data_IF_798419823539
#
_entry.id   IF_798419823539
#
_cell.length_a   1.000
_cell.length_b   1.000
_cell.length_c   1.000
_cell.angle_alpha   90.00
_cell.angle_beta   90.00
_cell.angle_gamma   90.00
#
_symmetry.space_group_name_H-M   'P 1'
#
loop_
_entity.id
_entity.type
_entity.pdbx_description
1 polymer ?
#
# COMPACT_ATOMS: atom_id res chain seq x y z
N UNK A 1 -0.35 0.41 -22.93
CA UNK A 1 -0.94 0.02 -24.28
C UNK A 1 -1.56 -0.67 -24.85
N UNK A 2 -1.24 -2.15 -24.08
CA UNK A 2 -1.73 -3.41 -25.02
C UNK A 2 -3.07 -3.92 -23.64
N UNK A 3 -2.86 -3.02 -22.89
CA UNK A 3 -4.15 -3.83 -22.13
C UNK A 3 -3.76 -5.25 -20.82
N UNK A 4 -2.93 -5.97 -20.68
CA UNK A 4 -2.21 -6.87 -20.01
C UNK A 4 -0.52 -6.62 -19.94
N UNK A 5 0.05 -7.53 -19.10
CA UNK A 5 0.84 -7.42 -18.75
C UNK A 5 1.87 -8.45 -19.61
N UNK A 6 2.91 -8.30 -19.89
CA UNK A 6 4.06 -8.64 -20.90
C UNK A 6 4.14 -10.24 -19.96
N UNK A 7 4.20 -11.37 -20.99
CA UNK A 7 4.14 -12.21 -20.68
C UNK A 7 6.51 -12.95 -20.81
N UNK A 8 6.67 -12.40 -21.71
CA UNK A 8 8.10 -11.93 -22.04
C UNK A 8 8.99 -11.56 -21.22
N UNK A 9 10.37 -12.45 -20.71
CA UNK A 9 10.88 -12.28 -19.83
C UNK A 9 12.07 -11.04 -19.78
N UNK A 10 12.37 -10.50 -21.47
CA UNK A 10 13.09 -10.07 -22.02
C UNK A 10 12.54 -8.27 -21.92
N UNK A 11 10.89 -8.07 -21.95
CA UNK A 11 10.62 -7.24 -21.63
C UNK A 11 10.44 -6.68 -20.48
N UNK A 12 10.04 -7.28 -19.84
CA UNK A 12 10.11 -6.94 -17.72
C UNK A 12 11.93 -6.74 -17.53
N UNK A 13 12.93 -7.16 -18.56
CA UNK A 13 14.45 -7.23 -18.08
C UNK A 13 14.66 -6.10 -18.48
N UNK A 14 13.72 -5.47 -19.25
CA UNK A 14 13.80 -4.22 -19.83
C UNK A 14 13.35 -3.37 -19.11
N UNK A 15 12.17 -3.38 -18.65
CA UNK A 15 11.33 -2.21 -17.85
C UNK A 15 12.54 -2.48 -16.66
N UNK A 16 12.73 -3.85 -15.74
CA UNK A 16 13.39 -3.59 -14.66
C UNK A 16 14.59 -2.66 -14.77
N UNK A 17 15.63 -2.98 -15.73
CA UNK A 17 16.88 -2.57 -15.88
C UNK A 17 16.41 -0.54 -15.81
N UNK A 18 15.65 -0.29 -16.15
CA UNK A 18 15.71 1.18 -16.19
C UNK A 18 15.25 1.51 -15.24
N UNK A 19 14.38 1.14 -14.72
CA UNK A 19 13.94 1.44 -13.26
C UNK A 19 15.15 1.14 -11.89
N UNK A 20 16.07 0.13 -12.28
CA UNK A 20 16.72 -0.07 -11.47
C UNK A 20 18.57 0.72 -11.66
N UNK A 21 18.42 1.51 -13.18
CA UNK A 21 19.61 1.92 -13.49
C UNK A 21 18.88 3.54 -12.29
N UNK A 22 18.17 3.87 -12.07
CA UNK A 22 17.58 5.38 -11.42
C UNK A 22 17.43 4.80 -9.48
N UNK A 23 17.75 3.50 -9.42
CA UNK A 23 18.28 3.16 -8.16
C UNK A 23 16.72 2.41 -7.30
N UNK A 24 15.85 2.07 -8.26
CA UNK A 24 14.89 1.53 -7.93
C UNK A 24 14.89 -0.18 -7.55
N UNK A 25 14.85 -0.62 -6.50
CA UNK A 25 15.57 -2.22 -6.49
C UNK A 25 13.73 -2.48 -5.36
N UNK A 26 12.47 -2.44 -5.76
CA UNK A 26 11.50 -2.62 -5.07
C UNK A 26 10.36 -2.22 -6.04
N UNK A 27 9.87 -3.10 -6.00
CA UNK A 27 8.28 -3.17 -7.18
C UNK A 27 7.36 -3.36 -6.98
N UNK A 28 6.14 -2.81 -6.13
CA UNK A 28 4.89 -3.24 -5.64
C UNK A 28 3.92 -3.22 -6.97
N UNK A 29 2.98 -4.10 -6.68
CA UNK A 29 1.99 -4.54 -7.92
C UNK A 29 0.62 -4.33 -7.66
N UNK A 30 0.16 -2.72 -7.96
CA UNK A 30 -1.03 -2.20 -7.08
C UNK A 30 -2.22 -3.49 -7.57
N UNK A 31 -2.90 -3.81 -6.64
CA UNK A 31 -4.14 -4.64 -7.03
C UNK A 31 -4.00 -5.92 -7.69
N UNK A 32 -2.74 -6.16 -7.90
CA UNK A 32 -2.64 -7.77 -8.93
C UNK A 32 -0.75 -8.49 -8.81
N UNK A 33 -1.40 -9.65 -9.25
CA UNK A 33 -0.01 -10.28 -9.11
C UNK A 33 0.50 -9.96 -10.60
N UNK A 34 1.89 -10.12 -10.90
CA UNK A 34 2.57 -9.97 -12.07
C UNK A 34 2.91 -11.66 -12.40
N UNK A 35 3.06 -11.82 -13.69
CA UNK A 35 3.17 -12.55 -14.60
C UNK A 35 4.73 -13.53 -14.13
N UNK A 36 4.75 -15.38 -14.27
CA UNK A 36 5.90 -15.53 -13.86
C UNK A 36 7.40 -14.74 -14.52
N UNK A 37 7.44 -14.27 -16.04
CA UNK A 37 8.16 -13.61 -16.27
C UNK A 37 8.51 -12.38 -16.15
N UNK A 38 8.03 -11.95 -15.04
CA UNK A 38 7.84 -10.60 -13.72
C UNK A 38 8.92 -11.08 -12.69
N UNK A 39 8.84 -12.28 -12.23
CA UNK A 39 9.59 -12.50 -11.38
C UNK A 39 11.12 -13.21 -11.85
N UNK A 40 11.21 -13.94 -12.68
CA UNK A 40 11.99 -14.21 -13.26
C UNK A 40 12.84 -13.25 -13.46
N UNK A 41 12.73 -11.81 -14.36
CA UNK A 41 13.14 -11.09 -14.60
C UNK A 41 14.06 -10.08 -13.00
N UNK A 42 13.07 -10.03 -12.61
CA UNK A 42 13.66 -9.21 -10.91
C UNK A 42 14.43 -10.45 -10.05
N UNK A 43 14.40 -11.71 -10.36
CA UNK A 43 15.58 -12.87 -9.50
C UNK A 43 16.66 -12.41 -10.52
N UNK A 44 16.61 -12.19 -11.42
CA UNK A 44 18.02 -11.88 -12.24
C UNK A 44 19.03 -10.40 -12.11
N UNK A 45 17.74 -9.46 -11.92
CA UNK A 45 17.95 -8.08 -11.47
C UNK A 45 18.26 -7.96 -10.14
N UNK A 46 18.08 -8.53 -8.78
CA UNK A 46 17.64 -8.46 -7.99
C UNK A 46 17.13 -7.48 -7.31
N UNK A 47 15.77 -7.34 -7.95
CA UNK A 47 14.57 -6.59 -7.30
C UNK A 47 13.48 -6.89 -6.30
N UNK A 48 13.08 -6.66 -5.77
CA UNK A 48 11.93 -7.21 -4.61
C UNK A 48 11.06 -6.74 -5.15
N UNK A 49 9.88 -7.90 -5.60
CA UNK A 49 8.66 -7.86 -5.69
C UNK A 49 7.51 -7.57 -4.78
N UNK A 50 6.56 -7.10 -4.66
CA UNK A 50 5.71 -6.73 -3.57
C UNK A 50 3.87 -6.95 -4.75
N UNK A 51 3.52 -8.01 -4.79
CA UNK A 51 2.46 -8.68 -5.33
C UNK A 51 1.27 -7.78 -3.92
N UNK A 52 0.08 -8.13 -4.72
CA UNK A 52 -1.25 -7.58 -3.69
C UNK A 52 -2.04 -8.74 -4.61
N UNK A 53 -2.93 -8.96 -3.73
CA UNK A 53 -4.21 -9.57 -3.89
C UNK A 53 -4.95 -8.55 -4.58
N UNK A 54 -5.95 -8.62 -5.64
CA UNK A 54 -6.46 -8.24 -6.53
C UNK A 54 -7.79 -7.67 -6.04
N UNK A 55 -7.84 -6.98 -4.86
CA UNK A 55 -8.61 -6.09 -4.02
C UNK A 55 -8.00 -4.79 -3.28
N UNK A 56 -9.56 -3.86 -3.51
CA UNK A 56 -9.87 -2.55 -2.99
C UNK A 56 -11.25 -2.46 -2.55
N UNK A 57 -11.37 -2.57 -0.94
CA UNK A 57 -12.62 -2.85 -0.67
C UNK A 57 -12.75 -2.94 0.43
N UNK A 58 -13.91 -3.21 1.10
CA UNK A 58 -13.67 -3.73 2.86
C UNK A 58 -13.92 -5.10 2.78
N UNK A 59 -13.35 -4.96 4.13
CA UNK A 59 -13.12 -6.28 4.58
C UNK A 59 -13.26 -6.82 5.94
N UNK A 60 -15.48 -7.24 6.31
CA UNK A 60 -15.85 -6.78 7.45
C UNK A 60 -15.81 -7.80 7.96
N UNK A 61 -15.56 -8.10 9.29
CA UNK A 61 -15.86 -9.85 10.04
C UNK A 61 -16.71 -10.48 9.90
N UNK A 62 -17.11 -11.84 10.29
CA UNK A 62 -18.13 -12.98 9.76
C UNK A 62 -19.36 -11.95 11.58
N UNK A 63 -20.24 -11.72 10.69
CA UNK A 63 -21.45 -10.85 11.23
C UNK A 63 -21.58 -9.58 11.43
N UNK A 64 -20.57 -8.88 10.63
CA UNK A 64 -20.61 -7.36 10.74
C UNK A 64 -21.42 -7.30 9.18
N UNK A 65 -21.89 -6.10 8.90
CA UNK A 65 -22.40 -5.06 7.85
C UNK A 65 -20.91 -5.40 6.79
N UNK A 66 -21.59 -6.08 5.72
CA UNK A 66 -20.81 -6.38 4.31
C UNK A 66 -19.38 -7.11 4.17
N UNK A 67 -19.98 -8.34 5.40
CA UNK A 67 -19.27 -9.60 4.99
C UNK A 67 -19.83 -10.50 4.17
N UNK A 68 -18.65 -11.07 3.74
CA UNK A 68 -18.84 -11.64 2.14
C UNK A 68 -17.73 -12.86 2.07
N UNK A 69 -18.26 -14.02 2.59
CA UNK A 69 -17.49 -15.18 2.57
C UNK A 69 -17.25 -15.60 1.51
N UNK A 70 -18.05 -15.80 0.62
CA UNK A 70 -17.89 -15.87 -0.63
C UNK A 70 -16.47 -15.42 -1.10
N UNK A 71 -16.27 -13.80 -1.11
CA UNK A 71 -15.31 -13.29 -1.57
C UNK A 71 -14.38 -13.16 -0.51
N UNK A 72 -13.72 -13.31 0.26
CA UNK A 72 -12.62 -13.51 1.34
C UNK A 72 -12.35 -14.98 0.85
N UNK A 73 -13.37 -15.92 0.96
CA UNK A 73 -12.50 -16.76 0.63
C UNK A 73 -11.92 -17.26 -0.69
N UNK A 74 -12.63 -16.75 -1.59
CA UNK A 74 -11.62 -16.42 -3.19
C UNK A 74 -10.27 -15.95 -2.68
N UNK A 75 -10.15 -14.37 -1.94
CA UNK A 75 -9.31 -13.57 -1.87
C UNK A 75 -8.33 -14.81 -1.16
N UNK A 76 -8.76 -15.58 -0.15
CA UNK A 76 -7.70 -16.56 0.66
C UNK A 76 -7.06 -17.02 -0.32
N UNK A 77 -8.05 -18.21 -1.06
CA UNK A 77 -7.25 -18.89 -2.13
C UNK A 77 -6.70 -18.56 -3.16
N UNK A 78 -6.77 -17.27 -3.56
CA UNK A 78 -6.15 -16.62 -4.49
C UNK A 78 -4.60 -16.25 -4.34
N UNK A 79 -4.59 -16.04 -2.77
CA UNK A 79 -3.55 -15.43 -2.21
C UNK A 79 -2.22 -16.78 -2.13
N UNK A 80 -3.42 -18.28 -1.41
CA UNK A 80 -2.34 -19.66 -1.16
C UNK A 80 -1.92 -20.12 -2.90
N UNK A 81 -2.77 -19.48 -4.00
CA UNK A 81 -2.29 -20.61 -5.23
C UNK A 81 -1.01 -18.75 -5.55
N UNK A 82 -1.02 -17.90 -5.00
CA UNK A 82 0.17 -16.82 -5.62
C UNK A 82 1.49 -17.18 -4.86
N UNK A 83 1.35 -17.74 -3.45
CA UNK A 83 2.35 -18.31 -2.85
C UNK A 83 2.79 -19.54 -3.39
N UNK A 84 1.72 -20.79 -3.57
CA UNK A 84 2.30 -21.85 -4.39
C UNK A 84 3.00 -22.10 -5.55
N UNK A 85 2.32 -20.57 -6.71
CA UNK A 85 3.18 -20.94 -8.17
C UNK A 85 4.17 -19.86 -7.91
N UNK A 86 4.46 -18.88 -7.17
CA UNK A 86 5.75 -17.92 -7.01
C UNK A 86 6.93 -17.83 -5.79
N UNK A 87 6.08 -18.69 -4.69
CA UNK A 87 6.61 -18.69 -3.26
C UNK A 87 7.84 -18.88 -3.35
N UNK A 88 8.50 -19.80 -4.52
CA UNK A 88 9.72 -20.02 -4.89
C UNK A 88 11.01 -19.27 -5.47
N UNK A 89 10.41 -18.21 -5.93
CA UNK A 89 11.08 -16.92 -6.62
C UNK A 89 11.80 -15.80 -5.23
N UNK A 90 13.38 -16.27 -5.28
CA UNK A 90 13.76 -15.31 -4.17
C UNK A 90 13.62 -13.48 -4.72
N UNK A 91 12.89 -12.77 -5.35
CA UNK A 91 12.27 -11.72 -5.88
C UNK A 91 11.20 -11.58 -4.46
N UNK A 92 10.71 -12.28 -4.76
CA UNK A 92 9.16 -12.59 -4.16
C UNK A 92 9.25 -12.14 -2.80
N UNK A 93 9.79 -10.97 -1.82
CA UNK A 93 9.67 -10.75 -0.28
C UNK A 93 8.69 -10.17 0.08
N UNK A 94 7.78 -9.47 -0.60
CA UNK A 94 6.64 -8.56 0.60
C UNK A 94 5.15 -8.94 -0.66
N UNK A 95 4.23 -9.22 0.43
CA UNK A 95 2.71 -9.63 -0.11
C UNK A 95 2.09 -8.86 0.94
N UNK A 96 1.00 -8.29 -0.02
CA UNK A 96 -0.20 -7.37 0.55
C UNK A 96 -1.08 -7.78 0.15
N UNK A 97 -2.33 -7.52 1.06
CA UNK A 97 -3.51 -8.02 0.95
C UNK A 97 -4.75 -7.22 -0.27
N UNK A 98 -3.79 -5.82 -0.33
CA UNK A 98 -4.70 -4.97 -1.36
C UNK A 98 -4.18 -3.38 -1.04
N UNK A 99 -5.18 -2.72 -1.80
CA UNK A 99 -5.08 -1.08 -1.72
C UNK A 99 -5.62 -0.64 -0.93
N UNK A 100 -6.01 0.15 0.03
CA UNK A 100 -6.74 1.10 0.59
C UNK A 100 -8.12 0.40 1.29
N UNK A 101 -7.83 -0.81 1.82
CA UNK A 101 -8.89 -1.33 2.23
C UNK A 101 -9.13 -1.23 3.45
N UNK A 102 -10.39 -1.00 4.11
CA UNK A 102 -11.48 -0.82 4.91
C UNK A 102 -12.29 -1.89 5.84
N UNK A 103 -12.39 -1.77 6.81
CA UNK A 103 -13.43 -3.29 7.71
C UNK A 103 -12.64 -3.07 8.64
N UNK A 104 -12.66 -4.45 8.89
CA UNK A 104 -12.05 -5.05 10.57
C UNK A 104 -10.52 -5.28 11.01
N UNK A 105 -9.85 -4.90 11.37
CA UNK A 105 -8.34 -4.78 11.88
C UNK A 105 -8.44 -6.35 12.24
N UNK A 106 -8.89 -6.94 12.96
CA UNK A 106 -9.36 -8.05 13.30
C UNK A 106 -9.27 -9.51 12.19
N UNK A 107 -10.06 -8.98 11.36
CA UNK A 107 -10.25 -10.15 10.21
C UNK A 107 -9.08 -10.03 9.42
N UNK A 108 -8.64 -8.93 9.50
CA UNK A 108 -6.92 -8.39 8.32
C UNK A 108 -6.15 -9.27 8.97
N UNK A 109 -5.99 -9.48 10.48
CA UNK A 109 -4.95 -10.11 11.03
C UNK A 109 -4.93 -11.74 11.07
N UNK A 110 -6.58 -12.04 11.13
CA UNK A 110 -7.06 -13.58 11.05
C UNK A 110 -6.49 -14.06 9.35
N UNK A 111 -6.34 -12.95 8.41
CA UNK A 111 -5.97 -13.45 6.87
C UNK A 111 -4.45 -13.21 7.11
N UNK A 112 -3.90 -12.47 7.32
CA UNK A 112 -2.26 -12.55 7.49
C UNK A 112 -1.48 -14.06 8.31
N UNK A 113 -2.28 -13.91 9.10
CA UNK A 113 -2.43 -15.43 10.16
C UNK A 113 -2.01 -16.33 9.46
N UNK A 114 -3.00 -16.81 8.26
CA UNK A 114 -3.52 -17.49 7.60
C UNK A 114 -2.04 -17.44 6.81
N UNK A 115 -1.44 -16.58 5.96
CA UNK A 115 -0.38 -16.47 4.96
C UNK A 115 0.70 -17.27 5.33
N UNK A 116 1.23 -16.20 6.75
CA UNK A 116 2.23 -16.41 8.20
C UNK A 116 2.33 -17.86 8.28
N UNK A 117 1.55 -18.28 8.03
CA UNK A 117 1.62 -20.18 9.04
C UNK A 117 1.49 -20.87 7.64
N UNK A 118 0.87 -20.62 6.67
CA UNK A 118 1.45 -21.36 5.40
C UNK A 118 2.42 -21.30 4.55
N UNK A 119 3.12 -19.94 4.90
CA UNK A 119 4.76 -19.35 4.26
C UNK A 119 5.29 -18.03 4.71
N UNK A 120 5.98 -18.40 5.92
CA UNK A 120 6.74 -18.00 6.95
C UNK A 120 8.19 -17.28 5.97
N UNK A 121 8.17 -17.55 5.01
CA UNK A 121 9.90 -16.94 4.17
C UNK A 121 9.29 -15.47 3.46
N UNK A 122 8.16 -14.84 3.60
CA UNK A 122 8.05 -13.91 2.74
C UNK A 122 7.64 -12.79 4.08
N UNK A 123 7.26 -11.08 3.90
CA UNK A 123 7.42 -10.61 4.59
C UNK A 123 5.38 -10.13 3.78
N UNK A 124 4.50 -9.71 5.12
CA UNK A 124 3.28 -9.48 4.92
C UNK A 124 2.70 -8.30 5.68
N UNK A 125 1.80 -7.90 4.84
CA UNK A 125 0.77 -6.76 5.04
C UNK A 125 -0.30 -6.40 5.24
N UNK A 126 -1.10 -5.81 6.18
CA UNK A 126 -2.34 -6.22 5.89
C UNK A 126 -3.17 -5.02 4.81
N UNK A 127 -2.27 -4.31 3.87
CA UNK A 127 -2.41 -3.57 2.46
C UNK A 127 -1.93 -2.43 3.05
N UNK A 128 -1.99 -1.74 1.26
CA UNK A 128 -1.32 -0.30 0.99
C UNK A 128 -2.15 0.69 1.63
N UNK A 129 -2.11 1.42 2.41
CA UNK A 129 -2.46 3.00 2.77
C UNK A 129 -3.89 2.45 3.45
N UNK A 130 -4.07 1.29 4.09
CA UNK A 130 -5.18 1.15 4.39
C UNK A 130 -5.97 2.52 5.65
N UNK A 131 -7.11 2.13 5.56
CA UNK A 131 -7.96 3.08 6.89
C UNK A 131 -7.41 4.55 6.53
N UNK A 132 -7.20 5.27 4.98
CA UNK A 132 -6.50 6.25 4.49
C UNK A 132 -6.22 7.26 5.80
N UNK A 133 -7.29 7.89 6.39
CA UNK A 133 -7.36 9.38 6.87
C UNK A 133 -7.62 8.91 8.48
N UNK A 134 -7.52 7.05 8.76
CA UNK A 134 -6.82 6.51 10.37
C UNK A 134 -5.96 5.78 10.07
N UNK A 135 -4.98 6.10 10.17
CA UNK A 135 -3.61 4.74 9.77
C UNK A 135 -3.53 3.71 10.85
N UNK A 136 -3.83 2.78 10.20
CA UNK A 136 -3.11 1.78 11.90
C UNK A 136 -2.49 0.50 11.71
N UNK A 137 -1.81 -0.33 11.93
CA UNK A 137 -1.18 -1.71 12.18
C UNK A 137 -2.23 -2.34 12.52
N UNK A 138 -2.10 -3.87 12.30
CA UNK A 138 -2.80 -5.07 12.89
C UNK A 138 -1.23 -5.62 13.67
N UNK A 139 -1.54 -6.65 14.63
CA UNK A 139 -0.05 -7.00 15.32
C UNK A 139 0.69 -7.84 14.61
N UNK A 140 -0.16 -8.19 13.55
CA UNK A 140 0.97 -9.60 12.32
C UNK A 140 1.03 -8.60 11.36
N UNK A 141 1.26 -7.28 10.99
CA UNK A 141 1.98 -6.72 10.13
C UNK A 141 3.64 -7.05 10.22
N UNK A 142 4.02 -7.02 9.19
CA UNK A 142 5.89 -6.90 9.16
C UNK A 142 6.22 -5.49 8.89
N UNK A 143 5.27 -4.89 8.15
CA UNK A 143 5.22 -3.69 7.65
C UNK A 143 4.42 -3.08 7.61
N UNK A 144 4.53 -1.46 7.79
CA UNK A 144 3.23 -0.08 7.52
C UNK A 144 3.68 0.06 5.98
N UNK A 145 2.93 -0.06 5.16
CA UNK A 145 2.63 1.01 3.98
C UNK A 145 1.74 1.84 3.90
N UNK A 146 2.33 2.64 3.32
CA UNK A 146 0.95 4.55 3.59
C UNK A 146 1.55 5.95 3.25
N UNK A 147 0.89 6.83 3.39
CA UNK A 147 1.08 8.41 2.44
C UNK A 147 1.10 8.87 3.76
N UNK A 148 0.67 8.56 4.78
CA UNK A 148 0.27 9.53 5.95
C UNK A 148 0.34 8.44 7.35
N UNK A 149 0.85 9.16 8.72
CA UNK A 149 0.92 8.47 10.17
C UNK A 149 -0.64 8.91 10.68
N UNK A 150 -0.90 10.35 10.15
CA UNK A 150 -1.97 10.80 10.74
C UNK A 150 -2.42 11.58 9.39
N UNK A 151 -3.34 12.89 10.14
CA UNK A 151 -3.92 13.89 9.00
C UNK A 151 -2.52 14.83 8.94
N UNK A 152 -1.81 15.02 9.76
CA UNK A 152 -0.72 16.35 10.01
C UNK A 152 0.57 15.53 9.66
N UNK A 153 1.04 13.76 9.72
CA UNK A 153 2.31 13.37 9.57
C UNK A 153 2.26 12.90 7.95
N UNK A 154 2.50 13.20 7.01
CA UNK A 154 2.63 12.78 5.61
C UNK A 154 4.15 11.87 5.73
N UNK A 155 3.94 11.16 5.18
CA UNK A 155 5.18 10.42 4.19
C UNK A 155 5.50 10.27 3.04
N UNK A 156 4.53 10.98 2.36
CA UNK A 156 4.33 11.50 1.05
C UNK A 156 4.91 12.72 1.10
N UNK A 157 5.51 12.73 0.36
CA UNK A 157 6.17 14.67 0.18
C UNK A 157 6.33 14.98 -1.03
N UNK A 158 5.43 14.83 -1.84
CA UNK A 158 5.14 15.66 -3.19
C UNK A 158 3.58 15.50 -3.54
N UNK A 159 2.86 15.26 -3.09
CA UNK A 159 0.87 14.63 -3.65
C UNK A 159 0.41 14.26 -1.72
N UNK A 160 -0.14 15.32 -1.87
CA UNK A 160 -1.37 14.55 -0.95
C UNK A 160 -2.48 14.84 -1.63
N UNK A 161 -3.32 13.44 -1.44
CA UNK A 161 -4.84 14.00 -1.84
C UNK A 161 -5.73 14.31 -1.35
N UNK A 162 -5.56 14.88 -0.02
CA UNK A 162 -6.08 15.55 0.85
C UNK A 162 -6.10 16.81 1.13
N UNK A 163 -4.93 17.03 1.20
CA UNK A 163 -4.05 18.73 1.53
C UNK A 163 -3.84 19.90 0.82
N UNK A 164 -4.97 19.61 0.21
CA UNK A 164 -4.66 21.60 -0.89
C UNK A 164 -4.78 22.79 0.29
N UNK A 165 -4.22 23.58 0.55
CA UNK A 165 -3.00 23.97 -1.17
C UNK A 165 -2.00 22.76 -1.03
N UNK A 166 -1.22 22.10 -0.89
CA UNK A 166 -0.10 21.37 -0.35
C UNK A 166 -0.10 20.30 -1.31
N UNK A 167 -1.02 19.76 -1.56
CA UNK A 167 -1.40 18.59 -2.73
C UNK A 167 -0.91 17.78 -3.70
N UNK A 168 -0.42 18.64 -4.36
CA UNK A 168 0.04 18.63 -5.67
C UNK A 168 1.27 18.76 -6.65
N UNK A 169 1.31 19.86 -5.75
CA UNK A 169 2.75 20.80 -6.55
C UNK A 169 4.15 21.06 -6.04
N UNK A 170 4.56 20.00 -5.99
CA UNK A 170 6.25 20.19 -5.49
C UNK A 170 7.17 21.04 -6.12
N UNK A 171 7.47 22.18 -5.55
CA UNK A 171 8.05 23.28 -6.00
C UNK A 171 9.05 23.67 -5.50
N UNK A 172 8.87 23.84 -3.63
CA UNK A 172 9.83 24.45 -3.14
C UNK A 172 10.63 23.88 -2.45
N UNK A 173 9.77 22.54 -1.93
CA UNK A 173 10.67 21.15 -0.97
C UNK A 173 10.96 20.31 -1.48
N UNK A 174 11.67 19.36 -2.55
CA UNK A 174 11.54 18.18 -2.73
C UNK A 174 11.51 17.42 -1.46
N UNK A 175 11.12 15.90 -1.79
CA UNK A 175 10.96 15.05 -0.72
C UNK A 175 12.27 15.02 -0.27
N UNK A 176 13.55 15.06 -0.95
CA UNK A 176 14.75 14.52 0.04
C UNK A 176 15.04 15.27 0.97
N UNK A 177 14.23 17.16 1.36
CA UNK A 177 14.22 17.31 2.27
C UNK A 177 13.23 17.35 4.05
N UNK A 178 12.27 16.42 3.41
CA UNK A 178 11.36 15.75 4.40
C UNK A 178 12.24 15.02 5.62
N UNK A 179 12.09 15.30 6.89
CA UNK A 179 12.50 15.00 7.77
C UNK A 179 12.05 13.62 8.10
N UNK A 180 11.83 12.44 7.70
CA UNK A 180 10.97 11.64 8.43
C UNK A 180 11.02 10.56 9.25
N UNK A 181 12.35 11.35 10.26
CA UNK A 181 12.01 10.81 11.48
C UNK A 181 11.54 11.73 12.54
N UNK A 182 11.29 12.79 12.38
CA UNK A 182 10.19 13.19 12.52
C UNK A 182 8.83 13.33 12.60
N UNK A 183 8.92 13.07 11.41
CA UNK A 183 7.15 12.33 11.20
C UNK A 183 7.16 11.34 11.29
N UNK A 184 7.60 10.44 11.89
CA UNK A 184 7.82 8.69 12.25
C UNK A 184 7.58 8.78 13.64
N UNK A 185 8.67 9.42 14.67
CA UNK A 185 8.78 9.34 15.47
C UNK A 185 8.55 11.30 15.81
N UNK A 186 7.31 11.38 16.17
CA UNK A 186 6.89 13.16 16.39
C UNK A 186 7.57 13.07 18.17
N UNK A 187 7.82 14.59 18.19
CA UNK A 187 7.91 15.17 19.68
C UNK A 187 6.75 14.79 20.27
N UNK A 188 6.59 14.55 21.48
CA UNK A 188 5.25 14.70 22.26
C UNK A 188 5.04 15.79 22.74
N UNK A 189 3.60 16.60 22.25
CA UNK A 189 3.62 17.67 22.61
C UNK A 189 3.01 17.53 24.27
N UNK A 190 3.63 17.94 25.13
CA UNK A 190 2.58 17.18 26.62
C UNK A 190 1.07 18.70 26.39
N UNK A 191 -0.12 17.37 26.20
CA UNK A 191 -1.42 18.24 26.31
C UNK A 191 -2.35 17.52 25.70
N UNK A 192 -1.70 16.39 24.51
CA UNK A 192 -3.26 16.09 23.05
C UNK A 192 -3.14 14.35 23.93
N UNK A 193 -4.33 14.78 24.88
CA UNK A 193 -5.16 13.27 25.51
C UNK A 193 -6.73 13.51 25.57
N UNK A 194 -7.55 13.67 24.39
CA UNK A 194 -8.59 13.36 24.24
C UNK A 194 -9.10 12.80 23.13
N UNK A 195 -9.66 11.88 22.81
CA UNK A 195 -10.05 11.51 21.62
C UNK A 195 -11.46 12.51 21.11
N UNK A 196 -11.00 13.09 20.15
CA UNK A 196 -11.78 14.11 19.64
C UNK A 196 -11.98 13.15 18.33
N UNK A 197 -13.44 12.84 17.69
CA UNK A 197 -13.20 12.02 16.15
C UNK A 197 -14.03 13.41 15.84
N UNK A 198 -13.65 13.31 14.16
CA UNK A 198 -14.77 13.91 13.61
C UNK A 198 -15.43 12.73 11.89
N UNK A 199 -16.64 12.83 11.92
CA UNK A 199 -16.83 12.56 10.73
C UNK A 199 -16.50 12.89 9.21
N UNK A 200 -16.26 11.99 8.80
CA UNK A 200 -15.93 12.53 6.89
C UNK A 200 -16.22 11.76 5.97
N UNK A 201 -16.71 11.87 4.91
CA UNK A 201 -16.75 11.26 3.64
C UNK A 201 -16.13 11.16 2.82
N UNK A 202 -15.56 10.16 3.10
CA UNK A 202 -14.57 9.39 1.65
C UNK A 202 -15.04 8.57 0.51
N UNK A 203 -14.21 8.55 -0.13
CA UNK A 203 -14.67 7.82 -2.04
C UNK A 203 -14.52 6.43 -1.70
N UNK A 204 -15.28 5.62 -1.74
CA UNK A 204 -15.09 4.24 -1.76
C UNK A 204 -15.77 3.46 -3.00
N UNK A 205 -14.87 2.99 -3.44
CA UNK A 205 -15.68 2.12 -4.68
C UNK A 205 -16.31 3.22 -5.49
N UNK A 206 -16.94 3.10 -6.29
CA UNK A 206 -18.30 4.04 -6.84
C UNK A 206 -18.71 4.84 -5.91
N UNK A 207 -19.02 4.54 -4.57
CA UNK A 207 -19.67 5.20 -3.77
C UNK A 207 -19.07 5.96 -2.41
N UNK A 208 -19.82 6.98 -1.60
CA UNK A 208 -19.03 7.82 -0.85
C UNK A 208 -19.58 7.03 0.52
N UNK A 209 -18.28 7.11 1.53
CA UNK A 209 -18.83 6.12 3.19
C UNK A 209 -18.52 6.95 3.45
N UNK A 210 -18.96 7.21 4.88
CA UNK A 210 -19.13 8.21 6.41
C UNK A 210 -17.84 7.01 7.05
N UNK A 211 -16.70 7.85 7.78
CA UNK A 211 -16.03 7.20 8.40
C UNK A 211 -15.70 8.34 9.71
N UNK A 212 -15.46 7.36 10.91
CA UNK A 212 -14.97 8.46 11.88
C UNK A 212 -12.92 8.47 11.59
N UNK A 213 -12.80 9.70 12.01
CA UNK A 213 -11.93 10.13 12.22
C UNK A 213 -11.23 10.37 13.41
N UNK A 214 -9.61 10.60 13.68
CA UNK A 214 -9.31 11.21 14.74
C UNK A 214 -9.02 12.63 14.80
N UNK A 215 -9.59 13.58 15.16
CA UNK A 215 -8.88 15.07 15.37
C UNK A 215 -7.54 15.42 15.93
N UNK A 216 -6.90 14.69 16.84
CA UNK A 216 -5.70 14.53 16.98
C UNK A 216 -4.83 13.95 16.47
N UNK A 217 -3.56 15.00 16.79
CA UNK A 217 -2.34 15.02 15.98
C UNK A 217 -1.87 13.69 16.54
N UNK A 218 -2.34 12.64 17.40
CA UNK A 218 -1.40 11.67 17.95
C UNK A 218 -1.48 10.41 17.01
N UNK A 219 -2.54 10.07 15.96
CA UNK A 219 -1.88 9.10 14.62
C UNK A 219 -1.20 7.99 14.69
N UNK A 220 -0.98 7.03 14.09
CA UNK A 220 -0.39 5.87 14.12
C UNK A 220 1.58 6.28 14.47
N UNK A 221 2.01 5.31 16.02
CA UNK A 221 2.99 5.51 15.88
C UNK A 221 3.62 3.74 15.51
N UNK A 222 4.73 4.10 14.18
CA UNK A 222 4.82 2.66 13.50
C UNK A 222 5.67 1.76 14.44
N UNK A 223 5.48 0.31 14.56
CA UNK A 223 6.33 -0.11 15.52
C UNK A 223 7.30 -1.23 14.22
N UNK A 224 6.60 -1.27 13.61
CA UNK A 224 7.65 -1.84 12.37
C UNK A 224 7.95 -1.09 11.44
N UNK A 225 8.82 -1.56 10.23
CA UNK A 225 9.72 -0.70 9.44
C UNK A 225 8.16 -0.19 8.50
N UNK A 226 8.86 1.17 8.44
CA UNK A 226 7.76 2.14 7.44
C UNK A 226 8.08 2.28 6.06
N UNK A 227 6.95 1.50 4.92
CA UNK A 227 7.58 1.83 3.95
C UNK A 227 6.54 3.42 3.20
N UNK A 228 7.01 4.37 2.09
CA UNK A 228 6.11 5.18 1.35
C UNK A 228 5.41 4.80 0.57
N UNK A 229 4.75 5.16 0.27
CA UNK A 229 3.87 5.00 -0.79
C UNK A 229 3.44 5.85 -1.69
N UNK A 230 3.37 5.55 -3.10
CA UNK A 230 3.50 5.65 -4.06
C UNK A 230 3.75 7.16 -4.29
N UNK A 231 5.19 7.40 -3.93
CA UNK A 231 6.05 8.49 -4.07
C UNK A 231 5.77 8.97 -5.79
N UNK A 232 6.28 10.33 -6.18
CA UNK A 232 6.13 10.60 -7.46
C UNK A 232 5.39 10.76 -8.19
N UNK A 233 4.12 10.61 -7.62
CA UNK A 233 2.72 11.06 -8.07
C UNK A 233 3.14 12.38 -8.70
N UNK A 234 3.44 12.72 -9.84
CA UNK A 234 3.48 14.21 -10.37
C UNK A 234 2.19 14.46 -10.94
N UNK A 235 1.38 15.26 -10.78
CA UNK A 235 0.52 15.93 -12.14
C UNK A 235 1.38 16.91 -13.56
N UNK A 236 1.25 16.10 -14.62
CA UNK A 236 1.95 16.70 -15.55
C UNK A 236 0.68 16.84 -17.07
N UNK A 237 1.12 17.76 -17.36
CA UNK A 237 0.15 18.23 -18.19
C UNK A 237 0.61 16.96 -19.92
N UNK A 238 -0.46 16.12 -20.28
CA UNK A 238 0.07 15.63 -21.13
C UNK A 238 0.19 16.63 -22.62
N UNK A 239 1.53 16.03 -23.55
CA UNK A 239 1.68 16.48 -24.65
C UNK A 239 0.53 16.40 -25.24
N UNK A 240 -0.66 16.71 -25.91
CA UNK A 240 -1.26 16.24 -26.48
C UNK A 240 -1.24 15.90 -28.02
N UNK A 241 0.11 16.32 -28.20
CA UNK A 241 0.74 15.85 -29.87
C UNK A 241 1.19 14.55 -30.35
N UNK A 242 1.36 13.77 -28.79
CA UNK A 242 1.62 12.33 -28.25
C UNK A 242 0.42 11.93 -29.07
N UNK A 243 -0.88 12.11 -28.97
CA UNK A 243 -1.85 11.32 -28.54
C UNK A 243 -2.60 11.80 -30.26
N UNK A 244 -2.46 10.20 -30.86
CA UNK A 244 -2.89 9.96 -32.13
C UNK A 244 -4.02 9.59 -32.30
#
# INVERSE_FOLDING_TARGET
RTGYAPTDVNEWLRVLSIAKSYGINHYRFHTCCPPDAAFTAADVLGIYMEPELPFWGTIAAPGEEGYNEAEQNYLIELGDKMLDTFGNHPSFVMFSLGNELWGSPERLGEILRHYKDRDSRHLYTQGCNNFQHFPLMVPEDDYYVGVRLSKERLLRGSFGMCDAPLGHVQTERPSTMHQYDDVIFPKQTEGEGASDTEEIEIQYGTGVKKVQVSKTAGGLIPTKPVVTHEIGQYEVYPDFREID
#
